data_IF_492618849484
#
_entry.id   IF_492618849484
#
_cell.length_a   1.000
_cell.length_b   1.000
_cell.length_c   1.000
_cell.angle_alpha   90.00
_cell.angle_beta   90.00
_cell.angle_gamma   90.00
#
_symmetry.space_group_name_H-M   'P 1'
#
loop_
_entity.id
_entity.type
_entity.pdbx_description
1 polymer ?
#
# COMPACT_ATOMS: atom_id res chain seq x y z
N UNK A 1 15.48 39.05 -109.13
CA UNK A 1 16.60 38.98 -107.92
C UNK A 1 16.34 40.27 -106.55
N UNK A 2 15.55 40.01 -106.28
CA UNK A 2 16.06 39.78 -104.26
C UNK A 2 16.34 40.85 -103.86
N UNK A 3 15.37 41.38 -102.20
CA UNK A 3 15.69 42.39 -101.16
C UNK A 3 14.99 43.45 -101.36
N UNK A 4 14.32 43.80 -100.03
CA UNK A 4 14.33 42.58 -98.60
C UNK A 4 13.09 43.45 -97.91
N UNK A 5 11.59 43.53 -97.63
CA UNK A 5 10.98 44.36 -96.83
C UNK A 5 11.46 43.68 -94.79
N UNK A 6 11.08 45.07 -94.14
CA UNK A 6 11.44 45.47 -92.95
C UNK A 6 10.53 44.26 -91.73
N UNK A 7 11.27 44.13 -90.70
CA UNK A 7 10.54 43.61 -89.74
C UNK A 7 11.13 43.65 -88.63
N UNK A 8 10.77 43.91 -87.09
CA UNK A 8 10.97 44.14 -85.84
C UNK A 8 11.58 42.70 -85.28
N UNK A 9 12.53 42.83 -84.50
CA UNK A 9 12.41 41.67 -83.50
C UNK A 9 12.63 42.43 -82.05
N UNK A 10 11.24 42.50 -81.18
CA UNK A 10 12.01 42.42 -79.74
C UNK A 10 12.34 41.34 -79.00
N UNK A 11 12.91 41.26 -78.27
CA UNK A 11 13.31 40.20 -76.97
C UNK A 11 14.70 41.14 -75.90
N UNK A 12 14.22 40.55 -74.96
CA UNK A 12 13.92 39.57 -74.08
C UNK A 12 13.66 40.38 -72.58
N UNK A 13 12.71 40.09 -71.70
CA UNK A 13 12.32 40.21 -70.44
C UNK A 13 12.41 38.81 -69.50
N UNK A 14 13.40 38.76 -68.58
CA UNK A 14 14.06 37.60 -68.08
C UNK A 14 12.36 37.16 -67.63
N UNK A 15 11.83 36.38 -67.76
CA UNK A 15 10.91 35.69 -66.93
C UNK A 15 11.92 34.77 -65.53
N UNK A 16 11.26 35.21 -64.45
CA UNK A 16 11.86 34.17 -63.27
C UNK A 16 11.60 33.58 -62.93
N UNK A 17 11.94 32.09 -62.90
CA UNK A 17 11.70 30.81 -62.46
C UNK A 17 11.38 30.36 -61.25
N UNK A 18 10.28 30.18 -60.79
CA UNK A 18 9.89 29.89 -59.31
C UNK A 18 10.98 28.38 -59.09
N UNK A 19 11.38 28.89 -57.72
CA UNK A 19 11.67 27.54 -56.82
C UNK A 19 10.20 27.24 -56.31
N UNK A 20 9.10 26.25 -56.48
CA UNK A 20 8.66 25.18 -55.78
C UNK A 20 9.59 24.37 -54.76
N UNK A 21 10.02 25.05 -53.48
CA UNK A 21 10.26 24.33 -52.51
C UNK A 21 9.48 22.96 -51.95
N UNK A 22 10.32 21.89 -51.97
CA UNK A 22 9.48 20.83 -51.19
C UNK A 22 8.98 21.02 -49.86
N UNK A 23 7.56 21.25 -49.82
CA UNK A 23 7.52 20.96 -48.38
C UNK A 23 7.61 19.35 -48.28
N UNK A 24 8.71 19.30 -47.51
CA UNK A 24 8.41 18.27 -46.61
C UNK A 24 7.17 17.82 -45.46
N UNK A 25 6.51 17.48 -45.53
CA UNK A 25 5.34 16.73 -44.67
C UNK A 25 5.96 16.23 -43.42
N UNK A 26 6.50 16.60 -42.13
CA UNK A 26 6.82 16.83 -41.22
C UNK A 26 5.54 15.77 -40.54
N UNK A 27 5.38 14.57 -41.07
CA UNK A 27 4.91 13.17 -40.13
C UNK A 27 5.03 13.07 -39.08
N UNK A 28 4.57 14.21 -37.83
CA UNK A 28 4.44 14.04 -36.81
C UNK A 28 4.17 12.58 -36.12
N UNK A 29 5.07 11.54 -35.69
CA UNK A 29 4.92 10.24 -35.68
C UNK A 29 4.51 11.02 -33.81
N UNK A 30 3.29 11.14 -33.76
CA UNK A 30 2.83 10.93 -32.45
C UNK A 30 3.17 9.77 -31.58
N UNK A 31 4.61 10.24 -30.96
CA UNK A 31 5.13 9.01 -29.95
C UNK A 31 4.17 8.95 -29.09
N UNK A 32 3.52 7.83 -29.19
CA UNK A 32 2.98 7.66 -28.13
C UNK A 32 4.04 7.61 -26.89
N UNK A 33 4.08 8.39 -26.00
CA UNK A 33 4.34 8.32 -25.07
C UNK A 33 3.74 6.91 -24.44
N UNK A 34 4.66 6.00 -23.84
CA UNK A 34 4.04 5.08 -23.35
C UNK A 34 3.35 5.53 -22.21
N UNK A 35 2.60 5.34 -21.50
CA UNK A 35 1.69 6.03 -20.74
C UNK A 35 2.46 4.62 -19.32
N UNK A 36 3.07 5.56 -18.46
CA UNK A 36 3.83 4.70 -17.29
C UNK A 36 2.65 3.86 -16.91
N UNK A 37 3.15 2.20 -16.53
CA UNK A 37 1.75 1.95 -15.95
C UNK A 37 1.37 1.91 -14.72
N UNK A 38 -0.28 2.22 -14.29
CA UNK A 38 -0.07 2.09 -12.72
C UNK A 38 0.59 0.68 -12.24
N UNK A 39 1.17 0.92 -11.10
CA UNK A 39 1.68 -0.56 -10.06
C UNK A 39 0.88 -0.62 -8.98
N UNK A 40 0.18 -2.08 -8.95
CA UNK A 40 -0.59 -2.28 -7.76
C UNK A 40 0.10 -3.49 -7.07
N UNK A 41 0.63 -3.70 -5.67
CA UNK A 41 1.19 -4.90 -5.33
C UNK A 41 -0.48 -5.08 -4.22
N UNK A 42 -0.89 -6.04 -5.08
CA UNK A 42 -1.39 -6.55 -3.66
C UNK A 42 -0.89 -7.84 -2.49
N UNK A 43 -0.83 -7.54 -1.48
CA UNK A 43 -0.06 -8.24 0.03
C UNK A 43 -1.24 -9.04 0.76
N UNK A 44 -1.32 -10.29 0.70
CA UNK A 44 -2.14 -11.45 1.53
C UNK A 44 -1.54 -11.05 2.70
N UNK A 45 -1.86 -11.74 3.69
CA UNK A 45 -0.99 -12.02 4.95
C UNK A 45 -1.61 -13.14 5.60
N UNK A 46 -0.32 -14.77 5.72
CA UNK A 46 -0.88 -16.09 5.65
C UNK A 46 -1.41 -16.49 4.67
N UNK A 47 -1.54 -16.03 3.53
CA UNK A 47 -2.25 -16.64 3.06
C UNK A 47 -1.12 -17.69 2.22
N UNK A 48 -1.86 -18.97 2.22
CA UNK A 48 -0.56 -20.29 1.71
C UNK A 48 -0.88 -20.59 0.69
N UNK A 49 -0.17 -21.10 -0.04
CA UNK A 49 -0.10 -21.61 -1.61
C UNK A 49 -1.57 -22.32 -2.19
N UNK A 50 -1.85 -23.50 -1.29
CA UNK A 50 -3.17 -23.98 -1.37
C UNK A 50 -4.61 -23.54 -1.18
N UNK A 51 -4.65 -21.89 -0.96
CA UNK A 51 -6.15 -21.62 -0.39
C UNK A 51 -6.72 -20.65 -1.38
N UNK A 52 -5.94 -21.05 -2.47
CA UNK A 52 -6.80 -19.92 -3.85
C UNK A 52 -7.05 -21.17 -4.47
N UNK A 53 -8.42 -21.30 -5.42
CA UNK A 53 -8.75 -22.14 -6.15
C UNK A 53 -8.35 -22.34 -7.40
N UNK A 54 -7.46 -21.00 -8.05
CA UNK A 54 -6.52 -21.45 -9.03
C UNK A 54 -5.01 -22.16 -8.90
N UNK A 55 -4.84 -22.41 -7.34
CA UNK A 55 -3.81 -23.36 -7.26
C UNK A 55 -4.16 -24.55 -6.58
N UNK A 56 -5.49 -24.96 -6.29
CA UNK A 56 -5.94 -26.26 -6.25
C UNK A 56 -6.84 -26.50 -4.94
N UNK A 57 -7.23 -25.22 -5.06
CA UNK A 57 -8.11 -25.22 -3.36
C UNK A 57 -9.66 -25.77 -3.76
N UNK A 58 -9.79 -26.78 -3.17
CA UNK A 58 -11.16 -27.63 -3.25
C UNK A 58 -12.16 -27.05 -1.93
N UNK A 59 -11.91 -26.49 -0.59
CA UNK A 59 -12.36 -26.32 0.31
C UNK A 59 -13.28 -24.73 0.73
N UNK A 60 -12.61 -23.83 -0.65
CA UNK A 60 -13.14 -22.41 -0.50
C UNK A 60 -13.11 -22.04 -2.24
N UNK A 61 -14.29 -20.88 -2.45
CA UNK A 61 -14.43 -20.52 -3.52
C UNK A 61 -13.51 -18.99 -3.87
N UNK A 62 -12.79 -18.63 -4.94
CA UNK A 62 -11.61 -17.49 -4.74
C UNK A 62 -12.27 -17.07 -6.23
N UNK A 63 -13.38 -16.60 -6.42
CA UNK A 63 -13.52 -16.54 -8.26
C UNK A 63 -12.87 -15.50 -8.92
N UNK A 64 -12.73 -14.02 -8.07
CA UNK A 64 -12.39 -12.96 -8.49
C UNK A 64 -10.91 -13.29 -8.71
N UNK A 65 -10.08 -14.05 -7.44
CA UNK A 65 -8.80 -14.50 -7.89
C UNK A 65 -8.38 -15.40 -8.95
N UNK A 66 -9.38 -16.33 -9.20
CA UNK A 66 -9.16 -17.45 -10.06
C UNK A 66 -9.47 -16.95 -11.45
N UNK A 67 -10.37 -15.67 -11.44
CA UNK A 67 -10.52 -14.60 -12.86
C UNK A 67 -9.60 -14.10 -13.14
N UNK A 68 -8.28 -13.35 -12.03
CA UNK A 68 -7.64 -12.88 -12.44
C UNK A 68 -6.24 -13.41 -12.77
N UNK A 69 -5.86 -14.78 -12.33
CA UNK A 69 -5.25 -16.01 -12.92
C UNK A 69 -5.42 -16.33 -14.62
N UNK A 70 -7.16 -16.22 -14.88
CA UNK A 70 -6.82 -16.48 -16.06
C UNK A 70 -6.89 -15.48 -17.27
N UNK A 71 -6.70 -14.32 -16.71
CA UNK A 71 -6.33 -13.16 -17.48
C UNK A 71 -4.60 -12.80 -17.25
N UNK A 72 -3.60 -13.20 -16.63
CA UNK A 72 -2.92 -13.00 -16.17
C UNK A 72 -1.64 -14.08 -15.99
N UNK A 73 -0.56 -13.92 -15.18
CA UNK A 73 0.48 -15.02 -15.30
C UNK A 73 0.36 -15.57 -14.09
N UNK A 74 0.81 -16.59 -13.86
CA UNK A 74 0.15 -17.52 -13.03
C UNK A 74 1.82 -18.14 -12.20
N UNK A 75 2.46 -18.07 -11.02
CA UNK A 75 3.53 -18.74 -10.59
C UNK A 75 3.53 -19.53 -9.76
N UNK A 76 4.11 -20.79 -10.28
CA UNK A 76 3.88 -22.28 -9.34
C UNK A 76 5.07 -22.38 -8.72
N UNK A 77 6.04 -21.68 -8.66
CA UNK A 77 7.71 -21.38 -8.12
C UNK A 77 7.30 -20.32 -8.00
N UNK A 78 7.39 -19.64 -6.78
CA UNK A 78 7.16 -18.06 -5.97
C UNK A 78 7.47 -18.20 -4.46
N UNK A 79 8.49 -17.58 -4.00
CA UNK A 79 8.73 -17.74 -2.72
C UNK A 79 8.47 -16.33 -2.10
N UNK A 80 8.56 -15.76 -0.69
CA UNK A 80 8.62 -14.64 0.40
C UNK A 80 10.13 -15.06 0.40
N UNK A 81 10.62 -14.20 0.81
CA UNK A 81 12.28 -14.27 1.29
C UNK A 81 12.64 -14.30 2.81
N UNK A 82 11.42 -14.81 3.35
CA UNK A 82 11.28 -15.18 4.95
C UNK A 82 9.72 -15.75 4.76
N UNK A 83 10.04 -16.46 6.36
CA UNK A 83 8.90 -16.96 6.41
C UNK A 83 7.92 -16.39 7.41
N UNK A 84 7.92 -15.56 7.96
CA UNK A 84 7.31 -14.29 8.47
C UNK A 84 7.28 -12.82 8.01
N UNK A 85 6.37 -12.23 8.60
CA UNK A 85 5.45 -10.68 7.89
C UNK A 85 6.71 -9.72 7.90
N UNK A 86 7.07 -8.83 9.08
CA UNK A 86 8.50 -8.43 8.84
C UNK A 86 9.38 -8.08 8.13
N UNK A 87 10.28 -9.47 8.12
CA UNK A 87 11.26 -9.56 7.09
C UNK A 87 10.87 -9.78 5.84
N UNK A 88 9.84 -10.37 5.41
CA UNK A 88 9.10 -10.40 4.14
C UNK A 88 8.72 -9.18 3.69
N UNK A 89 8.46 -8.14 4.47
CA UNK A 89 7.91 -7.15 4.06
C UNK A 89 8.87 -5.78 3.62
N UNK A 90 10.12 -6.18 4.56
CA UNK A 90 11.08 -5.59 4.28
C UNK A 90 11.85 -5.46 3.15
N UNK A 91 11.97 -6.75 2.82
CA UNK A 91 12.68 -7.16 1.66
C UNK A 91 12.25 -7.26 0.64
N UNK A 92 10.98 -6.75 0.53
CA UNK A 92 9.91 -6.57 -0.71
C UNK A 92 10.54 -4.77 -1.17
N UNK A 93 9.84 -4.39 0.36
CA UNK A 93 9.90 -2.69 0.12
C UNK A 93 11.69 -2.16 -0.38
N UNK A 94 12.93 -2.93 0.48
CA UNK A 94 14.04 -2.23 -0.14
C UNK A 94 14.73 -3.12 -0.72
N UNK A 95 14.51 -4.02 -1.84
CA UNK A 95 15.46 -5.34 -2.36
C UNK A 95 16.57 -5.93 -1.60
N UNK A 96 16.49 -5.97 -0.55
CA UNK A 96 17.57 -6.58 0.66
C UNK A 96 16.81 -7.73 1.32
N UNK A 97 18.00 -8.49 1.29
CA UNK A 97 17.64 -9.46 2.20
C UNK A 97 17.48 -9.01 3.84
N UNK A 98 16.27 -9.89 4.20
CA UNK A 98 15.98 -8.71 5.78
C UNK A 98 17.14 -9.39 6.87
N UNK A 99 17.71 -10.60 6.65
CA UNK A 99 19.13 -11.31 7.35
C UNK A 99 20.22 -10.01 7.23
N UNK A 100 20.00 -9.41 6.46
CA UNK A 100 21.22 -8.38 6.54
C UNK A 100 21.70 -7.47 7.37
N UNK A 101 19.97 -7.00 7.86
CA UNK A 101 20.07 -5.78 9.17
C UNK A 101 19.43 -6.55 10.17
N UNK A 102 19.07 -8.04 10.02
CA UNK A 102 18.83 -8.74 11.18
C UNK A 102 17.42 -8.36 11.78
N UNK A 103 16.60 -8.27 10.77
CA UNK A 103 15.18 -7.76 10.96
C UNK A 103 14.01 -8.96 11.70
N UNK A 104 13.79 -9.02 12.42
CA UNK A 104 12.54 -9.93 13.21
C UNK A 104 11.36 -9.73 13.28
N UNK A 105 10.29 -10.46 13.34
CA UNK A 105 8.99 -9.85 14.03
C UNK A 105 9.40 -9.21 15.34
N UNK A 106 8.16 -7.77 14.83
CA UNK A 106 8.27 -6.93 15.81
C UNK A 106 7.29 -7.56 16.88
N UNK A 107 7.65 -7.19 18.21
CA UNK A 107 6.99 -7.60 19.20
C UNK A 107 6.73 -6.59 20.18
N UNK A 108 6.61 -5.80 19.65
CA UNK A 108 5.99 -4.13 20.29
C UNK A 108 5.52 -3.34 19.37
N UNK A 109 5.18 -1.71 20.03
CA UNK A 109 5.80 -0.72 19.17
C UNK A 109 7.21 -0.45 19.31
N UNK A 110 7.75 -0.88 18.09
CA UNK A 110 9.30 -1.02 17.86
C UNK A 110 9.67 0.39 16.99
N UNK A 111 10.56 0.86 16.59
CA UNK A 111 10.86 1.69 15.81
C UNK A 111 11.13 1.37 14.24
N UNK A 112 10.98 2.18 13.54
CA UNK A 112 10.73 1.86 11.96
C UNK A 112 12.22 1.58 11.51
N UNK A 113 11.93 -0.01 11.14
CA UNK A 113 12.92 -0.42 10.30
C UNK A 113 13.88 -0.22 9.11
N UNK A 114 12.61 0.39 8.47
CA UNK A 114 13.54 1.31 7.17
C UNK A 114 13.87 2.68 7.31
N UNK A 115 15.38 2.46 7.87
CA UNK A 115 15.97 3.72 7.84
C UNK A 115 15.29 5.39 6.98
N UNK A 116 15.02 6.45 7.42
CA UNK A 116 15.23 7.14 6.13
C UNK A 116 16.47 7.26 5.42
N UNK A 117 16.19 7.87 3.94
CA UNK A 117 17.65 7.94 3.10
C UNK A 117 18.00 6.59 3.06
N UNK A 118 17.22 5.59 3.15
CA UNK A 118 17.57 3.83 2.58
C UNK A 118 16.87 4.43 1.12
N UNK A 119 17.22 3.16 0.32
CA UNK A 119 16.40 3.12 -1.14
C UNK A 119 15.56 1.94 -0.98
N UNK A 120 14.49 2.80 -1.22
CA UNK A 120 12.98 1.83 -1.17
C UNK A 120 12.48 1.64 -3.06
N UNK A 121 11.48 0.63 -2.75
CA UNK A 121 10.89 0.56 -4.29
C UNK A 121 9.83 1.93 -4.03
N UNK A 122 8.87 2.30 -3.51
CA UNK A 122 8.19 3.44 -3.31
C UNK A 122 8.96 4.95 -3.39
N UNK A 123 10.48 5.14 -3.09
CA UNK A 123 10.97 6.06 -2.96
C UNK A 123 11.99 6.03 -4.55
N UNK A 124 12.31 4.96 -4.94
CA UNK A 124 12.21 5.00 -6.47
C UNK A 124 11.09 5.71 -7.32
N UNK A 125 10.16 4.65 -7.03
CA UNK A 125 9.11 4.86 -8.28
C UNK A 125 8.29 6.67 -7.48
N UNK A 126 8.74 6.86 -6.58
CA UNK A 126 8.60 8.41 -6.57
C UNK A 126 9.51 9.59 -7.49
N UNK A 127 10.69 9.19 -7.65
CA UNK A 127 11.83 9.88 -8.17
C UNK A 127 10.93 9.59 -9.60
N UNK A 128 10.71 8.54 -10.39
CA UNK A 128 10.14 7.85 -11.64
C UNK A 128 8.61 8.64 -11.80
N UNK A 129 8.39 9.26 -10.94
CA UNK A 129 7.00 10.67 -10.90
C UNK A 129 6.37 10.19 -10.65
N UNK A 130 5.89 8.46 -10.23
CA UNK A 130 4.71 8.05 -9.37
C UNK A 130 3.88 8.62 -8.39
N UNK A 131 2.82 8.71 -8.05
CA UNK A 131 2.22 8.93 -7.37
C UNK A 131 2.42 7.22 -5.96
N UNK A 132 2.94 7.51 -5.06
CA UNK A 132 2.62 6.47 -3.95
C UNK A 132 2.08 6.23 -2.64
N UNK A 133 1.54 5.02 -2.50
CA UNK A 133 0.64 5.20 -1.82
C UNK A 133 0.59 3.75 -1.18
N UNK A 134 0.66 3.67 0.56
CA UNK A 134 0.32 1.83 1.38
C UNK A 134 -1.02 2.09 1.94
N UNK A 135 -2.13 1.15 1.75
CA UNK A 135 -2.70 0.95 2.28
C UNK A 135 -3.12 -0.45 3.19
N UNK A 136 -3.53 -0.56 4.59
CA UNK A 136 -3.69 -1.89 5.46
C UNK A 136 -2.41 -2.10 6.23
N UNK A 137 -1.75 -3.09 6.01
CA UNK A 137 -0.97 -3.75 7.16
C UNK A 137 0.29 -3.33 7.01
N UNK A 138 1.15 -2.65 8.16
CA UNK A 138 2.51 -1.75 7.75
C UNK A 138 3.65 -3.26 8.23
N UNK A 139 3.69 -3.09 9.32
CA UNK A 139 4.24 -3.74 10.39
C UNK A 139 5.68 -3.87 10.25
N UNK A 140 6.59 -2.67 9.34
CA UNK A 140 7.77 -2.36 9.95
C UNK A 140 8.25 -1.23 10.66
N UNK A 141 7.48 -1.18 11.66
CA UNK A 141 7.80 -0.55 12.85
C UNK A 141 7.48 1.13 12.52
N UNK A 142 7.35 2.29 13.58
CA UNK A 142 6.92 3.83 13.95
C UNK A 142 7.62 4.58 14.69
N UNK A 143 8.08 5.75 14.53
CA UNK A 143 9.03 6.32 15.46
C UNK A 143 10.35 6.09 15.65
N UNK A 144 10.97 6.68 16.18
CA UNK A 144 12.81 6.97 16.00
C UNK A 144 13.05 5.76 16.59
N UNK A 145 12.39 5.34 17.91
CA UNK A 145 12.54 4.32 18.49
C UNK A 145 13.32 4.81 20.37
N UNK A 146 13.65 6.39 20.06
CA UNK A 146 14.44 6.77 21.47
C UNK A 146 13.53 7.18 22.69
N UNK A 147 12.01 7.24 22.32
CA UNK A 147 11.23 7.31 23.48
C UNK A 147 9.82 6.02 22.74
N UNK A 148 9.18 5.93 23.43
CA UNK A 148 8.25 4.68 23.27
C UNK A 148 7.31 5.61 22.33
N UNK A 149 6.53 4.71 21.29
CA UNK A 149 5.72 6.09 20.21
C UNK A 149 4.62 6.76 20.82
N UNK A 150 4.53 7.93 20.73
CA UNK A 150 3.72 9.02 21.24
C UNK A 150 2.31 8.93 19.94
N UNK A 151 1.21 7.86 20.51
CA UNK A 151 0.25 7.62 19.41
C UNK A 151 -0.93 9.34 19.71
N UNK A 152 -0.79 9.77 20.30
CA UNK A 152 -1.12 11.24 20.62
C UNK A 152 -0.86 12.55 20.09
N UNK A 153 0.29 12.62 18.92
CA UNK A 153 0.85 13.39 18.05
C UNK A 153 1.11 12.84 16.58
N UNK A 154 1.79 13.83 15.84
CA UNK A 154 2.35 12.64 14.38
C UNK A 154 3.30 11.46 15.10
N UNK A 155 3.14 10.93 14.12
CA UNK A 155 3.96 9.26 14.77
C UNK A 155 5.04 9.66 13.51
N UNK A 156 6.30 9.66 14.24
CA UNK A 156 7.58 9.86 12.67
C UNK A 156 8.44 9.67 13.52
N UNK A 157 9.69 8.69 12.82
CA UNK A 157 9.53 8.37 10.82
C UNK A 157 8.20 7.21 10.94
N UNK A 158 7.38 7.80 9.64
CA UNK A 158 7.06 6.50 8.79
C UNK A 158 6.88 6.23 7.33
N UNK A 159 5.58 6.17 6.83
CA UNK A 159 5.93 5.86 5.44
C UNK A 159 6.37 7.29 4.90
N UNK A 160 6.12 7.94 4.92
CA UNK A 160 6.53 9.26 4.20
C UNK A 160 7.67 9.50 4.15
N UNK A 161 8.44 9.10 5.27
CA UNK A 161 10.01 9.69 5.34
C UNK A 161 10.86 8.50 4.06
N UNK A 162 10.25 7.65 3.79
CA UNK A 162 10.52 6.20 3.28
C UNK A 162 10.06 6.04 1.69
N UNK A 163 9.45 7.29 1.40
CA UNK A 163 8.99 7.50 -0.26
C UNK A 163 7.64 6.73 -0.98
N UNK A 164 6.29 7.41 0.13
CA UNK A 164 4.94 6.97 0.63
C UNK A 164 4.54 8.20 0.32
N UNK A 165 3.83 9.00 -0.38
CA UNK A 165 3.06 10.35 -0.35
C UNK A 165 1.72 10.49 0.66
N UNK A 166 1.16 9.16 0.42
CA UNK A 166 -0.11 8.86 1.34
C UNK A 166 0.36 7.46 2.53
N UNK A 167 -0.50 7.20 2.99
CA UNK A 167 -0.19 6.08 4.15
C UNK A 167 -2.07 5.86 4.80
N UNK A 168 -2.37 4.62 5.11
CA UNK A 168 -3.24 4.51 5.71
C UNK A 168 -2.93 3.02 6.09
N UNK A 169 -2.75 3.04 7.13
CA UNK A 169 -2.16 2.02 7.95
C UNK A 169 -2.94 1.26 9.46
N UNK A 170 -3.00 0.03 8.99
CA UNK A 170 -2.94 -0.94 10.59
C UNK A 170 -1.23 -1.04 11.10
N UNK A 171 -1.38 -0.44 12.08
CA UNK A 171 0.26 0.00 12.54
C UNK A 171 0.88 -1.71 12.35
N UNK A 172 0.45 -2.35 13.02
CA UNK A 172 1.69 -3.53 12.93
C UNK A 172 0.74 -4.89 12.84
N UNK A 173 -0.11 -5.97 13.59
CA UNK A 173 -1.37 -6.44 13.21
C UNK A 173 -2.44 -6.42 13.84
N UNK A 174 -3.55 -6.80 13.33
CA UNK A 174 -4.80 -6.59 13.66
C UNK A 174 -4.86 -7.46 15.35
N UNK A 175 -3.99 -8.15 15.89
CA UNK A 175 -3.98 -8.87 17.36
C UNK A 175 -3.15 -7.94 18.11
N UNK A 176 -2.68 -6.86 17.78
CA UNK A 176 -1.48 -6.15 18.28
C UNK A 176 -2.26 -4.78 18.57
N UNK A 177 -1.74 -3.91 19.87
CA UNK A 177 -2.82 -2.65 20.23
C UNK A 177 -1.52 -1.51 20.08
N UNK A 178 -1.96 -0.20 19.77
CA UNK A 178 -2.66 0.09 19.80
C UNK A 178 -4.16 -0.41 18.39
N UNK A 179 -5.05 -0.65 18.85
CA UNK A 179 -6.00 -1.01 18.00
C UNK A 179 -6.95 -0.04 17.30
N UNK A 180 -6.20 0.61 16.14
CA UNK A 180 -6.33 2.26 15.91
C UNK A 180 -5.64 2.34 14.34
N UNK A 181 -6.03 2.72 13.67
CA UNK A 181 -6.00 3.41 12.21
C UNK A 181 -4.68 4.23 12.18
N UNK A 182 -4.16 4.51 11.61
CA UNK A 182 -3.01 5.48 11.49
C UNK A 182 -3.07 6.28 10.23
N UNK A 183 -3.62 7.39 10.07
CA UNK A 183 -4.08 8.07 8.52
C UNK A 183 -2.42 8.96 8.50
N UNK A 184 -1.80 9.05 7.77
CA UNK A 184 -0.31 10.06 7.14
C UNK A 184 -0.04 10.38 8.69
N UNK A 185 0.48 9.28 9.09
CA UNK A 185 0.93 9.71 10.56
C UNK A 185 0.16 10.13 11.84
N UNK A 186 -0.77 10.37 11.80
CA UNK A 186 -1.69 10.45 12.72
C UNK A 186 -3.18 9.38 13.19
N UNK A 187 -3.79 9.13 14.02
CA UNK A 187 -4.27 8.42 14.84
C UNK A 187 -5.77 8.79 14.38
N UNK A 188 -6.51 8.27 13.38
CA UNK A 188 -7.61 8.79 13.02
C UNK A 188 -9.10 8.52 13.59
N UNK A 189 -9.54 9.58 13.95
CA UNK A 189 -10.52 10.01 14.72
C UNK A 189 -10.18 9.82 16.57
N UNK A 190 -8.54 10.33 16.68
CA UNK A 190 -8.26 10.49 17.90
C UNK A 190 -9.26 11.63 18.80
N UNK A 191 -9.98 11.17 19.73
CA UNK A 191 -10.02 12.59 20.75
C UNK A 191 -9.38 13.23 21.67
N UNK A 192 -8.73 14.30 21.97
CA UNK A 192 -7.50 14.86 22.72
C UNK A 192 -8.13 14.86 23.63
N UNK A 193 -9.39 15.07 24.52
CA UNK A 193 -9.82 14.42 25.76
C UNK A 193 -9.55 12.94 26.40
N UNK A 194 -9.05 12.29 25.28
CA UNK A 194 -9.13 10.68 25.55
C UNK A 194 -7.98 10.02 24.86
N UNK A 195 -6.65 10.70 25.50
CA UNK A 195 -5.65 10.07 24.73
C UNK A 195 -4.92 8.83 25.05
N UNK A 196 -4.76 8.49 23.90
CA UNK A 196 -4.27 7.08 24.21
C UNK A 196 -2.97 6.60 24.88
N UNK A 197 -2.69 5.67 25.47
CA UNK A 197 -1.46 5.28 26.18
C UNK A 197 -1.50 3.61 25.72
N UNK A 198 -0.27 3.02 25.11
CA UNK A 198 0.23 1.53 25.28
C UNK A 198 1.17 1.42 25.81
N UNK A 199 1.19 -0.06 26.65
CA UNK A 199 2.05 -0.92 27.15
C UNK A 199 2.50 -2.34 26.74
N UNK A 200 3.54 -2.69 26.74
CA UNK A 200 3.76 -4.57 26.53
C UNK A 200 4.04 -5.23 27.47
N UNK A 201 4.85 -4.22 28.69
CA UNK A 201 5.08 -4.90 29.61
C UNK A 201 4.37 -5.11 30.81
N UNK A 202 3.55 -4.06 31.06
CA UNK A 202 3.00 -3.80 32.58
C UNK A 202 1.17 -3.44 32.46
N UNK A 203 0.32 -3.93 32.99
CA UNK A 203 -1.29 -3.75 32.44
C UNK A 203 -1.07 -2.32 32.90
N UNK A 204 -2.51 -1.81 32.32
CA UNK A 204 -2.82 -0.60 32.40
C UNK A 204 -4.20 -0.75 33.00
N UNK A 205 -4.53 -0.41 34.16
CA UNK A 205 -5.85 -0.71 34.73
C UNK A 205 -7.00 -0.01 34.64
N UNK A 206 -7.64 0.41 33.12
CA UNK A 206 -8.61 0.74 32.40
C UNK A 206 -9.31 -0.19 31.85
N UNK A 207 -8.77 -0.90 31.39
CA UNK A 207 -9.51 -1.83 30.28
C UNK A 207 -9.66 -3.22 30.59
N UNK A 208 -10.95 -4.06 30.55
CA UNK A 208 -10.57 -5.46 30.71
C UNK A 208 -9.88 -6.00 29.92
N UNK A 209 -9.55 -7.39 30.35
CA UNK A 209 -8.25 -8.02 29.99
C UNK A 209 -8.95 -9.62 29.25
N UNK A 210 -8.56 -10.15 27.97
CA UNK A 210 -9.27 -11.26 27.82
C UNK A 210 -8.91 -13.00 28.80
N UNK A 211 -7.46 -12.28 29.75
CA UNK A 211 -7.07 -13.52 30.78
C UNK A 211 -8.00 -13.35 32.35
N UNK A 212 -8.47 -12.12 32.79
CA UNK A 212 -9.50 -11.78 33.29
C UNK A 212 -10.57 -11.81 33.21
N UNK A 213 -10.97 -11.75 31.83
CA UNK A 213 -12.49 -11.83 31.64
C UNK A 213 -12.76 -12.26 30.34
N UNK A 214 -12.69 -13.70 30.52
CA UNK A 214 -12.86 -14.76 29.18
C UNK A 214 -14.61 -14.26 28.92
N UNK A 215 -15.39 -13.87 29.41
CA UNK A 215 -16.92 -13.80 29.21
C UNK A 215 -17.09 -12.76 28.79
N UNK A 216 -16.46 -11.98 28.08
CA UNK A 216 -16.50 -11.29 27.35
C UNK A 216 -15.76 -11.12 25.86
N UNK A 217 -15.30 -12.14 25.59
CA UNK A 217 -14.86 -13.05 24.71
C UNK A 217 -15.30 -12.85 23.29
N UNK A 218 -15.47 -12.57 22.08
CA UNK A 218 -16.45 -12.89 21.19
C UNK A 218 -15.40 -14.57 20.53
N UNK A 219 -14.16 -14.81 20.66
CA UNK A 219 -13.60 -15.79 20.92
C UNK A 219 -12.91 -16.25 21.62
N UNK A 220 -12.02 -17.68 21.82
CA UNK A 220 -11.32 -17.30 22.91
C UNK A 220 -9.93 -17.05 22.56
N UNK A 221 -9.34 -16.48 23.88
CA UNK A 221 -7.83 -15.93 24.41
C UNK A 221 -6.95 -17.31 24.21
N UNK A 222 -5.74 -17.48 23.47
CA UNK A 222 -4.53 -18.12 23.93
C UNK A 222 -3.57 -17.17 25.19
N UNK A 223 -2.63 -17.73 24.89
CA UNK A 223 -1.62 -17.47 25.82
C UNK A 223 -1.06 -16.39 25.75
N UNK A 224 -0.85 -15.83 24.78
CA UNK A 224 -0.36 -14.76 23.56
C UNK A 224 -1.40 -13.48 23.53
N UNK A 225 -2.79 -14.33 23.63
CA UNK A 225 -4.11 -13.41 23.14
C UNK A 225 -4.76 -13.13 24.11
N UNK A 226 -4.35 -12.94 25.34
CA UNK A 226 -5.14 -12.79 26.57
C UNK A 226 -4.85 -11.28 27.26
N UNK A 227 -4.60 -10.19 26.48
CA UNK A 227 -4.23 -8.69 27.14
C UNK A 227 -5.50 -8.26 26.96
N UNK A 228 -5.23 -6.76 27.10
CA UNK A 228 -6.33 -5.69 26.88
C UNK A 228 -7.42 -6.05 25.38
N UNK A 229 -8.53 -6.35 25.80
CA UNK A 229 -9.93 -6.59 24.91
C UNK A 229 -10.37 -5.21 24.14
N UNK A 230 -10.47 -5.39 23.06
CA UNK A 230 -11.04 -3.77 22.28
C UNK A 230 -12.02 -4.92 21.24
N UNK A 231 -13.15 -4.14 21.22
CA UNK A 231 -14.47 -5.45 20.91
C UNK A 231 -14.50 -6.43 21.08
N UNK A 232 -14.33 -7.34 22.04
CA UNK A 232 -14.59 -8.26 22.15
C UNK A 232 -13.50 -9.26 21.87
N UNK A 233 -12.38 -8.56 21.59
CA UNK A 233 -11.20 -8.96 20.88
C UNK A 233 -9.55 -9.29 22.20
N UNK A 234 -9.53 -10.08 22.29
CA UNK A 234 -8.35 -9.58 23.40
C UNK A 234 -7.11 -9.64 22.30
N UNK A 235 -6.22 -8.95 22.88
CA UNK A 235 -5.20 -8.50 21.99
C UNK A 235 -3.73 -9.19 22.71
N UNK A 236 -2.43 -8.58 22.02
CA UNK A 236 -1.37 -8.30 22.42
C UNK A 236 -0.51 -7.17 23.18
N UNK A 237 -0.68 -7.33 24.62
CA UNK A 237 -0.01 -5.92 25.04
C UNK A 237 -1.42 -5.00 25.87
N UNK A 238 -1.03 -4.31 26.42
CA UNK A 238 -2.39 -3.70 27.19
C UNK A 238 -2.31 -1.85 26.39
N UNK A 239 -3.70 -1.52 26.26
CA UNK A 239 -3.54 0.04 26.13
C UNK A 239 -5.11 0.73 26.50
N UNK A 240 -4.95 1.89 26.54
CA UNK A 240 -6.12 2.75 27.44
C UNK A 240 -6.74 4.11 26.21
N UNK A 241 -7.40 4.24 26.14
CA UNK A 241 -7.98 5.82 25.83
C UNK A 241 -8.00 5.71 24.54
N UNK A 242 -8.28 6.67 23.39
CA UNK A 242 -8.99 6.44 22.37
C UNK A 242 -10.15 5.59 21.76
N UNK A 243 -10.90 6.08 22.03
CA UNK A 243 -12.01 4.97 22.12
C UNK A 243 -12.98 5.02 20.99
N UNK A 244 -12.63 6.33 20.22
CA UNK A 244 -13.76 7.31 19.47
C UNK A 244 -12.33 6.61 18.26
N UNK A 245 -11.46 6.31 18.73
CA UNK A 245 -9.83 5.67 17.73
C UNK A 245 -9.97 4.16 17.22
N UNK A 246 -10.86 3.70 17.77
CA UNK A 246 -10.55 2.44 18.34
C UNK A 246 -11.50 1.71 16.54
N UNK A 247 -11.01 0.48 15.62
CA UNK A 247 -11.35 0.33 15.17
C UNK A 247 -12.02 -0.87 14.96
N UNK A 248 -12.86 -1.09 14.35
CA UNK A 248 -13.83 -2.56 14.30
C UNK A 248 -13.38 -3.78 13.31
N UNK A 249 -12.59 -4.59 14.05
CA UNK A 249 -12.16 -5.47 13.26
C UNK A 249 -12.90 -6.55 11.72
N UNK A 250 -14.51 -6.19 11.85
CA UNK A 250 -15.09 -6.87 11.10
C UNK A 250 -15.05 -5.88 9.66
N UNK A 251 -14.95 -4.47 9.56
CA UNK A 251 -15.20 -3.70 8.61
C UNK A 251 -13.58 -3.30 8.56
N UNK A 252 -12.51 -4.04 8.18
CA UNK A 252 -11.22 -4.14 7.82
C UNK A 252 -10.83 -4.00 6.32
N UNK A 253 -11.94 -5.20 5.55
CA UNK A 253 -11.67 -5.20 4.61
C UNK A 253 -12.77 -4.02 3.90
N UNK A 254 -13.83 -3.30 4.28
CA UNK A 254 -14.57 -2.16 3.93
C UNK A 254 -13.76 -1.05 4.03
N UNK A 255 -13.10 -0.38 5.27
CA UNK A 255 -12.38 1.04 5.32
C UNK A 255 -11.38 0.60 4.31
N UNK A 256 -10.18 -0.29 4.12
CA UNK A 256 -9.25 -0.49 3.32
C UNK A 256 -9.29 -0.51 2.22
N UNK A 257 -10.44 -1.08 1.67
CA UNK A 257 -10.83 -0.86 0.03
C UNK A 257 -11.37 0.70 -0.05
N UNK A 258 -12.41 0.95 0.79
CA UNK A 258 -12.81 2.94 0.46
C UNK A 258 -11.13 3.58 0.33
N UNK A 259 -10.35 3.52 1.29
CA UNK A 259 -9.18 4.49 1.11
C UNK A 259 -8.27 3.61 -0.11
N UNK A 260 -8.28 2.88 -0.69
CA UNK A 260 -7.96 2.20 -1.90
C UNK A 260 -8.34 2.71 -3.16
N UNK A 261 -9.70 2.70 -3.14
CA UNK A 261 -10.93 2.96 -4.10
C UNK A 261 -10.13 4.69 -4.34
N UNK A 262 -10.61 5.71 -3.28
CA UNK A 262 -10.61 7.12 -3.11
C UNK A 262 -8.59 7.45 -3.43
N UNK A 263 -8.04 6.73 -3.31
CA UNK A 263 -6.68 6.93 -3.97
C UNK A 263 -6.32 6.54 -5.19
N UNK A 264 -7.12 5.70 -6.13
CA UNK A 264 -7.12 5.09 -7.33
C UNK A 264 -8.01 6.32 -7.88
N UNK A 265 -8.76 6.93 -7.40
CA UNK A 265 -9.94 7.67 -7.99
C UNK A 265 -9.53 9.06 -8.39
N UNK A 266 -8.82 9.63 -7.06
CA UNK A 266 -7.90 10.65 -7.09
C UNK A 266 -6.27 10.47 -7.99
N UNK A 267 -5.95 9.79 -8.20
CA UNK A 267 -4.80 9.70 -9.06
C UNK A 267 -5.32 8.77 -10.52
N UNK A 268 -6.34 8.77 -11.00
CA UNK A 268 -6.73 8.12 -12.78
C UNK A 268 -5.88 8.68 -13.57
N UNK A 269 -5.55 9.92 -13.56
CA UNK A 269 -4.87 10.49 -14.47
C UNK A 269 -2.94 11.03 -14.44
N UNK A 270 -2.64 9.91 -13.19
CA UNK A 270 -1.13 10.09 -13.13
C UNK A 270 -1.00 8.84 -12.19
N UNK A 271 0.29 8.01 -13.17
CA UNK A 271 0.99 6.92 -12.80
C UNK A 271 1.25 6.89 -11.19
N UNK A 272 0.41 5.58 -10.81
CA UNK A 272 0.49 5.59 -9.15
C UNK A 272 1.45 4.03 -8.87
N UNK A 273 1.70 4.12 -7.96
CA UNK A 273 2.13 3.02 -6.76
C UNK A 273 0.81 2.76 -5.99
N UNK A 274 0.98 1.68 -5.75
CA UNK A 274 0.01 1.22 -4.62
C UNK A 274 0.34 0.00 -3.93
N UNK A 275 1.13 0.23 -2.81
CA UNK A 275 0.87 -1.05 -2.07
C UNK A 275 -0.08 -1.20 -0.99
N UNK A 276 -0.72 -2.12 -1.53
CA UNK A 276 -2.06 -2.65 -0.56
C UNK A 276 -1.76 -3.53 0.30
N UNK A 277 -2.08 -3.99 1.43
CA UNK A 277 -1.58 -4.88 2.08
C UNK A 277 -2.67 -5.06 2.89
N UNK A 278 -2.96 -6.56 3.44
CA UNK A 278 -4.16 -7.08 3.56
C UNK A 278 -3.91 -7.38 5.27
N UNK A 279 -4.97 -7.65 5.88
CA UNK A 279 -4.90 -8.13 7.20
C UNK A 279 -5.62 -9.60 6.84
N UNK A 280 -6.07 -10.13 6.12
CA UNK A 280 -6.46 -11.23 6.02
C UNK A 280 -6.16 -11.97 5.14
N UNK A 281 -5.24 -14.03 5.72
CA UNK A 281 -5.78 -13.97 6.89
C UNK A 281 -5.34 -14.33 8.10
N UNK A 282 -4.57 -13.44 8.51
CA UNK A 282 -4.35 -13.26 9.74
C UNK A 282 -5.07 -13.20 10.90
N UNK A 283 -4.62 -13.34 12.00
CA UNK A 283 -5.41 -13.28 13.85
C UNK A 283 -5.60 -12.23 13.91
N UNK A 284 -6.52 -11.61 14.81
CA UNK A 284 -7.70 -12.46 14.59
C UNK A 284 -8.85 -12.43 13.93
N UNK A 285 -9.49 -13.69 12.94
CA UNK A 285 -9.95 -13.67 11.67
C UNK A 285 -11.50 -13.39 12.16
N UNK A 286 -12.02 -11.79 12.16
CA UNK A 286 -13.06 -11.60 12.57
C UNK A 286 -13.70 -11.09 11.65
N UNK A 287 -15.24 -12.01 10.66
CA UNK A 287 -15.78 -12.32 9.36
C UNK A 287 -16.72 -11.40 9.78
N UNK A 288 -16.58 -10.07 9.09
CA UNK A 288 -17.74 -9.33 8.09
C UNK A 288 -19.23 -10.16 8.48
N UNK A 289 -20.04 -9.64 8.80
CA UNK A 289 -21.57 -10.32 8.59
C UNK A 289 -22.14 -10.25 7.29
N UNK A 290 -21.70 -9.68 6.05
CA UNK A 290 -22.14 -10.16 5.11
C UNK A 290 -21.17 -11.21 4.42
N UNK A 291 -20.40 -11.89 5.15
CA UNK A 291 -19.33 -13.02 4.69
C UNK A 291 -19.54 -14.31 5.36
N UNK A 292 -20.60 -14.17 6.59
CA UNK A 292 -21.02 -14.86 6.98
C UNK A 292 -22.53 -15.68 6.67
N UNK A 293 -22.41 -17.17 6.01
CA UNK A 293 -23.71 -18.05 5.34
C UNK A 293 -24.26 -17.92 6.42
N UNK A 294 -25.38 -17.42 5.95
CA UNK A 294 -27.22 -17.41 6.71
C UNK A 294 -27.38 -18.76 5.85
#
# INVERSE_FOLDING_TARGET
MTHCNSLLLGVSLLTVAGLNSCQTSKNQEKTSSKEKPNIVIIYADDLGYGDIGCYGATGVKTPNLDKLASTGVVFTDAHCSAATCTPSRYSLLTGEHAFRVNAKVLDRDEKLLIKPGKSTLPGMLKKAGYRTAVVGKWHLGLGSGDKATNWNSEVKPGPQEIGFDYSFLIPATGDRVPCVFLENQKVVNLNCDDPITVSYNKPLEILPTGYNNPELLKMPADGQHNKTIINGVSRIGYMSGGKDAHWKDEDFPFVLNAKTETFIEANKETPFFLYYAFHDIHVPRVIHHNFICT
#
